data_IF_841945326628
#
_entry.id   IF_841945326628
#
_cell.length_a   1.000
_cell.length_b   1.000
_cell.length_c   1.000
_cell.angle_alpha   90.00
_cell.angle_beta   90.00
_cell.angle_gamma   90.00
#
_symmetry.space_group_name_H-M   'P 1'
#
loop_
_entity.id
_entity.type
_entity.pdbx_description
1 polymer ?
#
# COMPACT_ATOMS: atom_id res chain seq x y z
N UNK A 1 38.32 23.88 -21.89
CA UNK A 1 37.37 24.79 -21.85
C UNK A 1 35.98 23.71 -20.38
N UNK A 2 36.36 23.91 -19.31
CA UNK A 2 35.97 22.88 -18.42
C UNK A 2 35.74 23.74 -17.42
N UNK A 3 34.45 24.67 -17.82
CA UNK A 3 33.54 25.24 -16.91
C UNK A 3 32.68 24.54 -15.56
N UNK A 4 34.34 24.24 -14.49
CA UNK A 4 33.74 24.19 -12.86
C UNK A 4 33.10 25.26 -12.38
N UNK A 5 31.37 25.59 -13.14
CA UNK A 5 30.82 26.65 -12.02
C UNK A 5 30.34 26.22 -10.42
N UNK A 6 30.81 27.42 -9.88
CA UNK A 6 30.76 27.17 -8.62
C UNK A 6 29.47 26.17 -7.74
N UNK A 7 29.60 25.73 -6.94
CA UNK A 7 28.58 24.84 -6.21
C UNK A 7 26.96 25.98 -6.07
N UNK A 8 26.30 25.45 -7.15
CA UNK A 8 24.90 25.89 -7.10
C UNK A 8 24.16 25.07 -6.44
N UNK A 9 23.97 25.28 -4.98
CA UNK A 9 23.36 23.73 -3.97
C UNK A 9 22.72 24.20 -4.91
N UNK A 10 22.05 22.90 -5.23
CA UNK A 10 20.50 21.95 -5.97
C UNK A 10 19.71 22.12 -4.75
N UNK A 11 18.48 22.70 -4.63
CA UNK A 11 17.68 23.09 -3.91
C UNK A 11 16.88 21.40 -3.93
N UNK A 12 17.46 20.22 -3.34
CA UNK A 12 16.66 18.85 -2.95
C UNK A 12 15.43 19.46 -1.99
N UNK A 13 14.56 18.46 -2.54
CA UNK A 13 13.68 18.79 -1.74
C UNK A 13 12.37 17.27 -2.03
N UNK A 14 11.89 16.59 -0.95
CA UNK A 14 10.69 15.46 -1.33
C UNK A 14 9.34 16.64 -1.33
N UNK A 15 8.38 15.66 -1.82
CA UNK A 15 6.95 15.84 -2.35
C UNK A 15 6.01 15.66 -1.56
N UNK A 16 5.59 16.31 -0.50
CA UNK A 16 4.74 16.09 0.57
C UNK A 16 3.21 15.85 0.04
N UNK A 17 2.62 16.46 -0.65
CA UNK A 17 1.71 16.64 -1.48
C UNK A 17 1.36 17.20 -2.98
N UNK A 18 -0.19 16.16 -3.16
CA UNK A 18 0.02 17.10 -4.57
C UNK A 18 -1.66 17.28 -5.05
N UNK A 19 -1.65 18.16 -5.14
CA UNK A 19 -3.14 19.15 -5.21
C UNK A 19 -3.34 19.69 -6.76
N UNK A 20 -4.00 19.22 -7.78
CA UNK A 20 -3.77 19.49 -8.80
C UNK A 20 -3.28 19.38 -9.90
N UNK A 21 -2.42 20.22 -10.41
CA UNK A 21 -1.32 20.76 -10.97
C UNK A 21 0.03 21.30 -10.19
N UNK A 22 -0.38 21.31 -8.88
CA UNK A 22 0.81 21.89 -7.77
C UNK A 22 1.37 20.87 -6.62
N UNK A 23 2.74 21.06 -6.91
CA UNK A 23 3.28 20.14 -5.68
C UNK A 23 3.91 20.34 -4.63
N UNK A 24 3.32 20.36 -3.57
CA UNK A 24 3.88 21.11 -1.98
C UNK A 24 5.59 20.34 -2.05
N UNK A 25 6.40 20.92 -1.99
CA UNK A 25 7.75 20.16 -1.82
C UNK A 25 8.28 20.63 -0.60
N UNK A 26 8.80 19.43 0.10
CA UNK A 26 9.67 19.91 1.52
C UNK A 26 11.34 20.03 0.95
N UNK A 27 11.70 21.38 1.56
CA UNK A 27 12.95 20.83 1.41
C UNK A 27 13.99 20.61 1.99
N UNK A 28 15.20 20.16 1.46
CA UNK A 28 16.32 19.63 2.54
C UNK A 28 17.44 20.76 3.10
N UNK A 29 17.46 20.72 4.44
CA UNK A 29 18.67 21.59 5.19
C UNK A 29 19.52 20.78 5.62
N UNK A 30 20.96 20.38 4.94
CA UNK A 30 21.54 19.95 5.52
C UNK A 30 21.58 18.24 5.16
N UNK A 31 20.48 17.83 4.61
CA UNK A 31 20.32 16.31 4.23
C UNK A 31 19.21 15.96 4.71
N UNK A 32 18.54 17.00 5.70
CA UNK A 32 17.65 16.82 6.52
C UNK A 32 16.23 17.86 6.13
N UNK A 33 15.03 16.80 6.05
CA UNK A 33 13.62 17.50 5.61
C UNK A 33 13.27 18.83 6.57
N UNK A 34 13.76 20.12 6.33
CA UNK A 34 13.24 21.36 7.29
C UNK A 34 11.47 21.36 6.65
N UNK A 35 10.71 21.33 8.48
CA UNK A 35 9.48 21.89 8.18
C UNK A 35 9.12 22.95 8.28
N UNK A 36 10.21 24.00 7.76
CA UNK A 36 9.80 25.65 7.41
C UNK A 36 9.82 25.82 6.05
N UNK A 37 10.93 25.14 5.32
CA UNK A 37 11.40 25.44 3.86
C UNK A 37 9.76 24.43 3.21
N UNK A 38 8.99 25.08 3.17
CA UNK A 38 7.73 24.25 2.52
C UNK A 38 7.48 24.74 1.12
N UNK A 39 7.91 24.88 -0.03
CA UNK A 39 7.47 25.62 -1.14
C UNK A 39 5.87 24.80 -2.35
N UNK A 40 4.98 25.89 -2.37
CA UNK A 40 4.53 25.36 -3.54
C UNK A 40 4.96 25.37 -4.94
N UNK A 41 5.25 24.38 -5.82
CA UNK A 41 6.19 24.15 -6.38
C UNK A 41 5.12 23.19 -8.26
N UNK A 42 5.28 24.47 -9.31
CA UNK A 42 4.74 23.53 -10.46
C UNK A 42 5.61 22.54 -11.29
N UNK A 43 5.54 22.07 -12.01
CA UNK A 43 6.11 20.62 -13.50
C UNK A 43 6.33 21.99 -14.29
N UNK A 44 8.08 21.96 -14.63
CA UNK A 44 8.36 22.77 -15.64
C UNK A 44 8.15 22.07 -16.66
N UNK A 45 8.17 22.60 -18.27
CA UNK A 45 7.23 22.36 -19.58
C UNK A 45 8.48 21.20 -20.04
N UNK A 46 9.49 21.48 -19.61
CA UNK A 46 10.70 20.16 -20.12
C UNK A 46 9.76 18.37 -19.63
N UNK A 47 9.85 18.79 -18.29
CA UNK A 47 9.40 17.31 -17.62
C UNK A 47 7.96 17.10 -18.28
N UNK A 48 7.03 18.00 -18.62
CA UNK A 48 6.33 17.59 -19.43
C UNK A 48 5.97 16.74 -20.47
N UNK A 49 7.12 17.18 -21.42
CA UNK A 49 7.60 16.64 -22.33
C UNK A 49 8.66 15.54 -22.68
N UNK A 50 8.65 14.91 -21.85
CA UNK A 50 9.33 13.71 -21.13
C UNK A 50 8.72 12.60 -20.54
N UNK A 51 6.98 13.17 -20.45
CA UNK A 51 5.86 12.35 -19.60
C UNK A 51 6.55 11.93 -18.28
N UNK A 52 7.71 12.22 -17.99
CA UNK A 52 7.95 12.03 -16.48
C UNK A 52 6.84 12.34 -15.30
N UNK A 53 5.97 11.66 -14.78
CA UNK A 53 4.89 11.44 -13.89
C UNK A 53 5.68 11.89 -12.35
N UNK A 54 5.13 13.27 -11.95
CA UNK A 54 5.66 13.62 -10.30
C UNK A 54 4.62 12.87 -9.68
N UNK A 55 5.24 12.15 -8.25
CA UNK A 55 4.57 11.72 -7.11
C UNK A 55 4.22 12.15 -6.11
N UNK A 56 3.80 11.98 -4.81
CA UNK A 56 4.18 11.97 -3.22
C UNK A 56 5.03 11.06 -3.22
N UNK A 57 6.07 11.33 -2.74
CA UNK A 57 7.36 10.85 -2.03
C UNK A 57 8.63 10.90 -2.65
N UNK A 58 8.42 11.38 -4.41
CA UNK A 58 9.63 12.21 -5.11
C UNK A 58 10.45 12.52 -4.48
N UNK A 59 11.44 12.23 -4.43
CA UNK A 59 12.71 13.57 -4.67
C UNK A 59 13.02 14.13 -5.71
N UNK A 60 12.94 15.43 -5.17
CA UNK A 60 13.26 16.64 -6.53
C UNK A 60 14.26 17.36 -6.41
N UNK A 61 14.59 17.99 -7.45
CA UNK A 61 15.26 19.47 -7.36
C UNK A 61 14.33 20.35 -7.57
N UNK A 62 14.64 21.73 -7.23
CA UNK A 62 13.85 22.75 -7.16
C UNK A 62 14.74 23.75 -7.67
N UNK A 63 14.07 24.43 -8.86
CA UNK A 63 14.76 25.80 -9.68
C UNK A 63 14.10 26.76 -8.84
N UNK A 64 14.21 28.49 -9.34
CA UNK A 64 13.63 29.68 -9.03
C UNK A 64 12.74 29.79 -8.41
N UNK A 65 13.42 29.23 -6.80
CA UNK A 65 12.38 29.31 -5.39
C UNK A 65 11.79 31.19 -5.40
N UNK A 66 10.84 31.50 -5.29
CA UNK A 66 10.38 32.79 -4.83
C UNK A 66 9.81 32.64 -3.25
N UNK A 67 10.59 33.03 -2.26
CA UNK A 67 10.83 32.54 -1.03
C UNK A 67 9.74 33.60 0.00
N UNK A 68 9.48 34.38 -1.14
CA UNK A 68 8.57 35.56 -0.59
C UNK A 68 7.30 35.21 -0.74
N UNK A 69 6.63 34.84 -1.89
CA UNK A 69 5.40 33.76 -2.16
C UNK A 69 5.55 32.14 -2.06
N UNK A 70 6.59 31.73 -1.83
CA UNK A 70 7.11 30.29 -1.29
C UNK A 70 6.33 29.71 -2.39
N UNK A 71 7.09 29.70 -3.50
CA UNK A 71 6.86 29.16 -4.61
C UNK A 71 8.00 28.45 -5.50
N UNK A 72 8.05 27.57 -6.39
CA UNK A 72 9.37 27.19 -7.25
C UNK A 72 9.10 26.11 -8.20
N UNK A 73 9.74 25.86 -9.08
CA UNK A 73 9.53 24.84 -10.17
C UNK A 73 10.75 24.07 -10.07
N UNK A 74 10.15 22.37 -10.28
CA UNK A 74 10.17 21.19 -9.90
C UNK A 74 10.75 21.34 -11.48
N UNK A 75 12.04 20.87 -11.60
CA UNK A 75 13.08 20.68 -12.48
C UNK A 75 13.64 19.56 -12.90
N UNK A 76 13.54 18.35 -11.41
CA UNK A 76 14.22 17.14 -12.10
C UNK A 76 13.55 16.26 -11.23
N UNK A 77 13.23 15.17 -11.07
CA UNK A 77 12.64 14.10 -9.96
C UNK A 77 13.94 13.50 -10.14
N UNK A 78 14.50 12.60 -9.09
CA UNK A 78 15.57 11.34 -8.83
C UNK A 78 14.83 10.03 -8.88
N UNK A 79 15.78 9.00 -9.91
CA UNK A 79 15.14 7.68 -9.86
C UNK A 79 14.40 7.20 -8.24
N UNK A 80 13.38 6.19 -8.20
CA UNK A 80 12.41 6.09 -7.27
C UNK A 80 13.16 4.77 -6.97
N UNK A 81 13.25 4.50 -5.66
CA UNK A 81 13.65 2.98 -4.98
C UNK A 81 12.26 2.32 -5.21
N UNK A 82 11.41 2.52 -4.48
CA UNK A 82 10.17 2.01 -4.45
C UNK A 82 8.90 2.75 -5.06
N UNK A 83 7.74 1.88 -5.56
CA UNK A 83 6.62 2.63 -6.09
C UNK A 83 5.45 1.63 -5.79
N UNK A 84 4.51 2.65 -4.94
CA UNK A 84 2.88 1.88 -4.63
C UNK A 84 2.49 2.55 -5.35
N UNK A 85 1.66 1.88 -6.28
CA UNK A 85 0.37 2.07 -7.23
C UNK A 85 -0.38 2.27 -6.72
N UNK A 86 -1.44 1.82 -5.20
CA UNK A 86 -2.44 2.33 -4.69
C UNK A 86 -2.14 2.44 -3.00
N UNK A 87 -1.93 3.37 -2.47
CA UNK A 87 -2.01 4.79 -3.70
C UNK A 87 -0.32 4.86 -4.05
N UNK A 88 -0.79 5.76 -4.87
CA UNK A 88 0.41 6.38 -5.00
C UNK A 88 1.21 6.84 -4.77
N UNK A 89 2.46 6.75 -4.17
CA UNK A 89 3.71 6.69 -3.39
C UNK A 89 4.83 6.15 -3.57
N UNK A 90 5.63 7.07 -3.89
CA UNK A 90 7.15 6.82 -4.26
C UNK A 90 8.05 6.93 -3.17
N UNK A 91 8.78 6.04 -3.11
CA UNK A 91 10.14 6.09 -1.58
C UNK A 91 9.59 5.80 -0.52
N UNK A 92 8.26 5.23 -0.64
CA UNK A 92 7.76 4.06 0.44
C UNK A 92 9.30 3.36 1.36
N UNK A 93 9.50 3.42 2.65
CA UNK A 93 10.62 2.19 2.85
C UNK A 93 9.39 0.96 3.59
N UNK A 94 8.30 1.37 4.11
CA UNK A 94 7.73 0.41 5.35
C UNK A 94 6.13 0.24 5.25
N UNK A 95 4.92 -0.60 4.98
CA UNK A 95 3.97 -0.45 5.80
C UNK A 95 3.43 -0.89 7.13
N UNK A 96 3.39 0.31 7.99
CA UNK A 96 2.71 0.09 9.87
C UNK A 96 1.62 -0.62 9.23
N UNK A 97 1.28 -1.46 9.82
CA UNK A 97 0.53 -2.67 9.48
C UNK A 97 -0.24 -3.14 11.20
N UNK A 98 -1.59 -1.90 11.13
CA UNK A 98 -2.14 -1.98 12.36
C UNK A 98 -3.42 -2.50 12.50
N UNK A 99 -3.02 -3.68 13.65
CA UNK A 99 -4.64 -4.42 13.91
C UNK A 99 -4.77 -4.04 15.39
N UNK A 100 -6.74 -4.46 15.74
CA UNK A 100 -6.38 -3.99 17.15
C UNK A 100 -6.35 -5.71 17.71
N UNK A 101 -5.92 -6.10 19.17
CA UNK A 101 -6.04 -7.33 19.21
C UNK A 101 -7.43 -7.67 20.05
N UNK A 102 -8.18 -6.59 20.54
CA UNK A 102 -9.78 -7.00 21.06
C UNK A 102 -10.41 -5.34 20.35
N UNK A 103 -11.38 -5.66 20.13
CA UNK A 103 -12.84 -4.75 19.79
C UNK A 103 -12.11 -3.91 18.45
N UNK A 104 -12.10 -4.53 17.05
CA UNK A 104 -12.47 -5.70 17.03
C UNK A 104 -11.12 -6.99 17.24
N UNK A 105 -12.05 -8.14 17.41
CA UNK A 105 -11.08 -9.30 18.20
C UNK A 105 -9.85 -9.13 16.92
N UNK A 106 -8.73 -9.86 17.15
CA UNK A 106 -7.66 -10.36 15.80
C UNK A 106 -8.21 -11.80 15.11
N UNK A 107 -8.66 -11.79 13.97
CA UNK A 107 -8.72 -12.90 13.14
C UNK A 107 -7.55 -13.31 12.38
N UNK A 108 -7.09 -14.70 12.96
CA UNK A 108 -6.02 -14.99 11.74
C UNK A 108 -6.03 -14.59 10.32
N UNK A 109 -7.49 -14.83 9.75
CA UNK A 109 -7.39 -15.10 8.07
C UNK A 109 -8.04 -13.83 7.64
N UNK A 110 -8.65 -12.88 8.47
CA UNK A 110 -8.23 -11.17 8.49
C UNK A 110 -6.71 -10.30 8.17
N UNK A 111 -5.96 -10.82 9.45
CA UNK A 111 -4.79 -10.21 9.04
C UNK A 111 -3.95 -11.01 8.12
N UNK A 112 -4.27 -12.24 7.91
CA UNK A 112 -3.05 -12.85 7.02
C UNK A 112 -3.64 -12.01 5.46
N UNK A 113 -4.56 -11.98 5.13
CA UNK A 113 -5.07 -10.71 3.95
C UNK A 113 -4.01 -9.60 3.94
N UNK A 114 -4.40 -9.02 4.72
CA UNK A 114 -3.55 -7.85 5.06
C UNK A 114 -1.96 -7.89 5.25
N UNK A 115 -1.06 -9.27 5.40
CA UNK A 115 0.07 -9.19 5.34
C UNK A 115 0.47 -9.65 3.90
N UNK A 116 -0.32 -10.45 3.45
CA UNK A 116 -0.07 -10.89 1.97
C UNK A 116 -0.19 -10.05 0.77
N UNK A 117 -1.08 -8.78 1.34
CA UNK A 117 -1.28 -7.45 0.12
C UNK A 117 0.36 -6.78 1.01
N UNK A 118 0.48 -6.93 2.02
CA UNK A 118 1.98 -5.63 2.38
C UNK A 118 3.16 -6.55 1.55
N UNK A 119 3.04 -7.78 2.24
CA UNK A 119 4.34 -8.64 1.51
C UNK A 119 4.52 -8.47 -0.34
N UNK A 120 3.04 -8.83 -0.85
CA UNK A 120 3.06 -8.04 -1.89
C UNK A 120 3.32 -7.04 -2.87
N UNK A 121 3.72 -5.91 -1.84
CA UNK A 121 4.52 -4.80 -2.31
C UNK A 121 6.07 -4.48 -2.02
N UNK A 122 6.52 -5.57 -1.79
CA UNK A 122 8.07 -5.84 -1.56
C UNK A 122 8.62 -4.62 -0.28
N UNK A 123 7.63 -3.88 0.27
CA UNK A 123 8.18 -3.10 1.72
C UNK A 123 8.41 -3.94 2.69
N UNK A 124 8.90 -3.25 3.59
CA UNK A 124 9.20 -3.63 5.21
C UNK A 124 8.03 -3.84 5.69
N UNK A 125 7.47 -4.82 6.13
CA UNK A 125 6.31 -5.15 7.33
C UNK A 125 6.07 -4.68 8.12
N UNK A 126 5.80 -3.67 8.96
CA UNK A 126 6.15 -3.33 10.42
C UNK A 126 4.50 -3.75 11.19
N UNK A 127 4.53 -4.83 11.79
CA UNK A 127 3.07 -4.91 12.38
C UNK A 127 3.01 -4.42 13.86
N UNK A 128 1.51 -3.66 13.76
CA UNK A 128 1.43 -3.38 15.14
C UNK A 128 0.26 -3.62 15.45
N UNK A 129 -0.22 -4.00 16.41
CA UNK A 129 -0.90 -4.27 17.63
C UNK A 129 -1.42 -3.62 18.75
N UNK A 130 -2.54 -2.73 18.49
CA UNK A 130 -3.42 -2.09 19.12
C UNK A 130 -4.32 -2.47 20.13
N UNK A 131 -4.86 -1.52 21.26
CA UNK A 131 -5.91 -2.05 22.29
C UNK A 131 -5.36 -3.17 23.35
N UNK A 132 -4.13 -3.49 23.35
CA UNK A 132 -3.54 -4.37 24.52
C UNK A 132 -3.79 -4.32 25.75
N UNK A 133 -4.16 -2.69 26.18
CA UNK A 133 -4.93 -2.29 27.80
C UNK A 133 -6.25 -3.17 27.54
N UNK A 134 -6.58 -4.08 26.67
CA UNK A 134 -8.38 -4.72 26.98
C UNK A 134 -8.11 -6.47 26.89
N UNK A 135 -6.73 -6.38 27.10
CA UNK A 135 -6.13 -8.29 27.22
C UNK A 135 -5.47 -8.58 28.49
N UNK A 136 -5.32 -9.63 28.82
CA UNK A 136 -4.74 -10.36 30.12
C UNK A 136 -3.22 -10.08 28.88
N UNK A 137 -2.25 -10.14 30.09
CA UNK A 137 -0.94 -10.77 29.90
C UNK A 137 -0.58 -12.01 29.20
N UNK A 138 -1.45 -13.26 29.60
CA UNK A 138 -0.96 -14.24 28.79
C UNK A 138 -1.56 -14.29 27.25
N UNK A 139 -3.11 -13.17 27.04
CA UNK A 139 -3.13 -13.42 25.64
C UNK A 139 -2.36 -12.35 24.86
N UNK A 140 -1.30 -11.40 25.43
CA UNK A 140 -0.43 -10.91 24.47
C UNK A 140 0.52 -12.04 24.09
N UNK A 141 1.36 -12.43 24.93
CA UNK A 141 1.97 -13.52 24.96
C UNK A 141 1.85 -14.80 23.84
N UNK A 142 0.27 -14.75 23.90
CA UNK A 142 0.17 -16.20 23.23
C UNK A 142 0.02 -15.54 21.90
N UNK A 143 -0.71 -14.43 21.50
CA UNK A 143 -0.14 -14.03 20.59
C UNK A 143 0.79 -13.47 19.76
N UNK A 144 1.78 -13.01 20.70
CA UNK A 144 3.16 -12.85 20.35
C UNK A 144 3.70 -14.11 19.81
N UNK A 145 3.72 -15.28 20.22
CA UNK A 145 4.51 -15.79 20.05
C UNK A 145 3.52 -17.17 18.46
N UNK A 146 2.28 -16.64 18.66
CA UNK A 146 1.65 -17.48 17.32
C UNK A 146 2.26 -16.40 16.23
N UNK A 147 2.62 -15.20 16.68
CA UNK A 147 2.74 -14.98 14.80
C UNK A 147 4.70 -14.62 15.17
N UNK A 148 5.41 -14.44 15.90
CA UNK A 148 6.53 -15.24 15.71
C UNK A 148 7.03 -16.24 15.13
N UNK A 149 5.95 -17.49 15.36
CA UNK A 149 5.97 -18.95 15.03
C UNK A 149 5.63 -18.39 13.00
N UNK A 150 5.16 -17.44 12.60
CA UNK A 150 4.37 -17.19 11.86
C UNK A 150 5.26 -16.05 10.86
N UNK A 151 6.91 -15.87 11.59
CA UNK A 151 7.96 -14.94 10.83
C UNK A 151 8.00 -13.83 11.07
N UNK A 152 6.52 -13.41 12.08
CA UNK A 152 6.04 -11.99 12.41
C UNK A 152 7.06 -11.11 13.48
N UNK A 153 7.38 -10.02 13.94
CA UNK A 153 7.64 -9.51 15.48
C UNK A 153 6.59 -8.48 15.61
N UNK A 154 5.28 -8.50 16.20
CA UNK A 154 4.46 -7.24 16.31
C UNK A 154 5.38 -6.60 17.44
N UNK A 155 4.89 -5.45 17.63
CA UNK A 155 4.62 -4.32 18.22
C UNK A 155 3.53 -4.60 19.31
N UNK A 156 3.05 -4.51 20.54
CA UNK A 156 1.91 -3.73 21.21
C UNK A 156 1.89 -2.67 21.97
N UNK A 157 1.00 -2.09 21.24
CA UNK A 157 0.89 -0.58 21.88
C UNK A 157 -0.68 -0.96 22.41
N UNK A 158 -0.95 0.17 23.18
CA UNK A 158 -2.58 0.83 23.91
C UNK A 158 -2.19 2.51 23.49
N UNK A 159 -2.45 3.22 21.91
CA UNK A 159 -3.14 4.26 21.99
C UNK A 159 -3.82 5.52 22.72
N UNK A 160 -4.74 4.41 23.22
CA UNK A 160 -5.37 5.13 24.27
C UNK A 160 -4.88 5.12 25.58
N UNK A 161 -3.84 4.92 26.38
CA UNK A 161 -3.47 4.84 27.34
C UNK A 161 -1.72 5.26 27.12
N UNK A 162 -1.31 5.94 26.04
CA UNK A 162 -0.07 6.13 25.06
C UNK A 162 1.06 5.30 25.96
N UNK A 163 0.83 4.09 25.74
CA UNK A 163 1.69 2.84 26.11
C UNK A 163 1.94 1.92 25.11
N UNK A 164 3.39 1.58 25.31
CA UNK A 164 4.08 0.35 24.68
C UNK A 164 4.20 -0.93 25.75
N UNK A 165 3.83 -2.09 24.86
CA UNK A 165 4.04 -2.77 25.55
C UNK A 165 5.22 -4.05 25.07
N UNK A 166 6.27 -4.08 25.79
CA UNK A 166 6.84 -5.02 25.37
C UNK A 166 7.85 -6.25 26.12
N UNK A 167 8.29 -7.42 26.13
CA UNK A 167 8.55 -8.61 26.51
C UNK A 167 9.99 -8.83 26.96
N UNK A 168 10.11 -8.93 27.96
CA UNK A 168 11.57 -9.05 28.76
C UNK A 168 12.30 -10.19 28.46
N UNK A 169 12.91 -10.94 28.47
CA UNK A 169 13.99 -11.79 28.35
C UNK A 169 13.43 -12.79 29.39
N UNK A 170 12.73 -12.48 30.75
CA UNK A 170 11.91 -13.07 31.95
C UNK A 170 10.55 -13.16 31.66
N UNK A 171 10.42 -13.29 30.05
CA UNK A 171 8.95 -13.40 29.47
C UNK A 171 7.75 -12.24 30.30
N UNK A 172 8.31 -11.58 31.17
CA UNK A 172 7.39 -10.27 31.82
C UNK A 172 6.75 -9.05 30.72
N UNK A 173 6.11 -9.00 30.70
CA UNK A 173 5.29 -7.80 29.89
C UNK A 173 5.42 -6.53 31.10
N UNK A 174 6.27 -5.69 30.19
CA UNK A 174 6.54 -4.34 30.46
C UNK A 174 6.52 -3.10 29.52
N UNK A 175 5.45 -2.23 30.42
CA UNK A 175 4.94 -1.07 29.99
C UNK A 175 5.69 -0.05 30.17
N UNK A 176 5.91 0.57 29.07
CA UNK A 176 6.71 2.05 28.43
C UNK A 176 5.97 3.15 27.79
N UNK A 177 6.39 4.62 28.15
CA UNK A 177 5.63 5.05 27.30
C UNK A 177 6.27 5.13 25.83
N UNK A 178 4.75 5.20 25.07
CA UNK A 178 5.09 5.00 23.60
C UNK A 178 5.48 6.09 22.87
N UNK A 179 5.78 7.50 23.50
CA UNK A 179 6.52 8.79 23.47
C UNK A 179 7.64 9.23 23.79
N UNK A 180 8.24 8.10 24.72
CA UNK A 180 9.40 8.22 25.69
C UNK A 180 10.70 7.90 24.83
N UNK A 181 11.17 8.85 24.15
CA UNK A 181 12.86 8.54 23.50
C UNK A 181 13.44 8.58 24.60
N UNK A 182 13.82 7.83 25.07
CA UNK A 182 14.94 7.46 26.57
C UNK A 182 16.01 6.60 25.14
N UNK A 183 17.30 6.85 25.72
CA UNK A 183 18.02 6.61 25.24
C UNK A 183 18.83 5.32 25.67
N UNK A 184 17.77 4.12 25.38
CA UNK A 184 18.35 3.08 25.64
C UNK A 184 18.55 2.43 23.98
N UNK A 185 19.80 2.37 24.01
CA UNK A 185 20.51 1.36 22.85
C UNK A 185 19.64 0.80 21.95
N UNK A 186 18.64 -0.32 22.43
CA UNK A 186 18.45 -1.85 22.36
C UNK A 186 17.09 -2.03 22.31
N UNK A 187 16.19 -1.25 21.59
CA UNK A 187 14.95 -1.50 22.16
C UNK A 187 13.75 -1.15 21.10
N UNK A 188 13.26 -2.06 19.76
CA UNK A 188 12.29 -2.80 18.92
C UNK A 188 10.94 -1.14 19.32
N UNK A 189 11.39 -0.38 19.81
CA UNK A 189 10.05 0.65 19.73
C UNK A 189 9.34 1.40 18.52
N UNK A 190 8.19 1.48 18.63
CA UNK A 190 7.35 1.75 17.27
C UNK A 190 7.96 3.70 17.10
N UNK A 191 8.44 4.34 17.90
CA UNK A 191 9.13 5.26 17.45
C UNK A 191 10.69 5.16 16.98
N UNK A 192 11.13 4.34 17.38
CA UNK A 192 12.36 3.87 16.26
C UNK A 192 12.33 2.97 15.21
N UNK A 193 11.12 2.63 14.99
CA UNK A 193 11.12 1.43 13.73
C UNK A 193 10.66 3.07 13.12
N UNK A 194 9.50 3.87 13.17
CA UNK A 194 9.32 4.78 12.10
C UNK A 194 10.72 6.17 12.02
N UNK A 195 11.68 5.87 12.91
CA UNK A 195 12.11 6.83 12.38
C UNK A 195 13.22 6.77 11.26
N UNK A 196 13.60 8.25 10.23
CA UNK A 196 14.03 8.51 9.13
C UNK A 196 12.95 7.60 7.91
N UNK A 197 12.10 7.00 8.09
CA UNK A 197 11.57 5.96 7.44
C UNK A 197 9.98 6.71 6.42
N UNK A 198 10.02 6.98 5.19
CA UNK A 198 8.85 7.33 4.97
C UNK A 198 8.10 5.72 5.05
N UNK A 199 6.64 5.86 6.12
CA UNK A 199 5.49 4.48 6.45
C UNK A 199 4.73 4.81 6.36
N UNK A 200 3.76 4.13 5.52
CA UNK A 200 2.67 3.90 4.80
C UNK A 200 1.54 3.00 6.28
N UNK A 201 0.49 3.94 6.70
CA UNK A 201 -0.32 3.39 7.87
C UNK A 201 -1.41 2.52 7.19
N UNK A 202 -1.42 1.29 7.18
CA UNK A 202 -2.79 0.46 6.70
C UNK A 202 -3.27 -0.08 7.45
N UNK A 203 -4.35 -1.54 7.49
CA UNK A 203 -5.09 -1.96 8.78
C UNK A 203 -6.88 -1.91 8.43
N UNK A 204 -7.62 -2.47 9.47
CA UNK A 204 -9.33 -2.41 9.01
C UNK A 204 -9.39 -0.86 9.70
N UNK A 205 -10.69 -0.78 9.60
CA UNK A 205 -11.98 0.40 10.48
C UNK A 205 -11.64 0.00 11.72
N UNK A 206 -11.54 1.10 12.64
CA UNK A 206 -11.61 1.02 13.74
C UNK A 206 -10.98 0.35 14.72
N UNK A 207 -9.37 0.21 14.06
CA UNK A 207 -8.37 -0.32 15.02
C UNK A 207 -7.80 0.32 15.19
N UNK A 208 -7.82 2.15 15.76
CA UNK A 208 -7.14 3.00 15.47
C UNK A 208 -5.98 3.63 15.10
N UNK A 209 -6.04 3.43 13.72
CA UNK A 209 -4.97 4.12 12.75
C UNK A 209 -4.92 5.98 12.71
N UNK A 210 -6.29 6.56 12.98
CA UNK A 210 -6.38 7.59 13.16
C UNK A 210 -6.25 8.18 14.48
N UNK A 211 -6.63 7.77 15.43
CA UNK A 211 -5.98 8.05 16.84
C UNK A 211 -4.49 7.84 16.96
N UNK A 212 -3.78 7.21 16.27
CA UNK A 212 -2.46 6.70 16.05
C UNK A 212 -1.18 8.15 15.82
N UNK A 213 -2.46 8.49 14.64
CA UNK A 213 -1.85 9.21 13.82
C UNK A 213 -2.05 10.68 14.61
N UNK A 214 -2.77 11.41 15.13
CA UNK A 214 -3.54 12.02 16.00
C UNK A 214 -2.31 12.39 17.66
N UNK A 215 -2.10 11.04 18.03
CA UNK A 215 -1.06 11.07 18.64
C UNK A 215 0.70 11.13 18.83
N UNK A 216 0.85 10.50 17.50
CA UNK A 216 2.35 10.50 16.78
C UNK A 216 2.00 12.12 16.22
N UNK A 217 1.24 12.83 15.57
CA UNK A 217 1.35 14.17 15.39
C UNK A 217 0.47 15.21 15.77
N UNK A 218 0.36 15.91 17.02
CA UNK A 218 -0.72 16.52 17.54
C UNK A 218 -1.25 17.05 17.07
N UNK A 219 -0.36 18.04 16.23
CA UNK A 219 -0.79 18.77 15.53
C UNK A 219 -1.58 19.24 13.79
N UNK A 220 -1.84 17.71 13.30
CA UNK A 220 -3.04 17.26 12.55
C UNK A 220 -4.63 16.92 12.67
N UNK A 221 -4.81 17.20 14.00
CA UNK A 221 -6.18 16.90 14.40
C UNK A 221 -6.78 16.45 13.68
N UNK A 222 -6.88 15.19 13.48
CA UNK A 222 -7.40 14.54 12.56
C UNK A 222 -9.42 14.03 13.05
N UNK A 223 -10.20 14.53 12.33
CA UNK A 223 -11.32 14.07 13.17
C UNK A 223 -11.61 13.05 13.30
N UNK A 224 -11.76 12.18 14.72
CA UNK A 224 -12.13 10.91 15.22
C UNK A 224 -13.41 10.94 15.15
N UNK A 225 -14.21 10.69 14.36
CA UNK A 225 -15.71 10.22 14.93
C UNK A 225 -15.50 8.27 15.53
N UNK A 226 -16.32 8.40 16.52
CA UNK A 226 -16.62 6.69 17.22
C UNK A 226 -17.62 5.95 16.06
N UNK A 227 -16.83 4.90 16.11
CA UNK A 227 -17.26 3.89 14.79
C UNK A 227 -18.82 3.73 15.33
N UNK A 228 -19.93 4.16 14.94
CA UNK A 228 -20.88 4.49 14.96
C UNK A 228 -21.92 3.04 14.23
N UNK A 229 -22.37 2.22 15.48
CA UNK A 229 -22.80 0.95 15.40
C UNK A 229 -23.95 0.44 14.82
N UNK A 230 -24.39 1.56 13.66
CA UNK A 230 -25.66 1.45 12.45
C UNK A 230 -25.55 1.63 11.34
N UNK A 231 -24.18 2.15 10.67
CA UNK A 231 -24.12 1.98 9.48
C UNK A 231 -21.96 2.11 8.86
N UNK A 232 -21.64 0.37 8.98
CA UNK A 232 -20.44 0.16 9.22
C UNK A 232 -19.72 0.33 7.85
N UNK A 233 -19.97 1.66 7.40
CA UNK A 233 -18.61 2.19 6.37
C UNK A 233 -18.03 3.36 7.01
N UNK A 234 -16.65 3.15 8.02
CA UNK A 234 -16.31 4.42 8.47
C UNK A 234 -15.99 5.61 7.61
N UNK A 235 -16.45 6.52 7.15
CA UNK A 235 -16.92 7.55 6.10
C UNK A 235 -15.79 8.87 6.25
N UNK A 236 -14.09 8.42 6.22
CA UNK A 236 -13.05 9.08 6.34
C UNK A 236 -12.21 8.55 4.91
N UNK A 237 -12.97 9.23 4.01
CA UNK A 237 -11.98 9.01 2.28
C UNK A 237 -11.29 10.41 2.25
N UNK A 238 -9.81 10.19 2.93
CA UNK A 238 -9.06 11.18 1.71
C UNK A 238 -8.14 10.87 0.74
N UNK A 239 -9.03 11.00 -0.40
CA UNK A 239 -8.66 10.77 -1.96
C UNK A 239 -7.31 11.60 -2.14
N UNK A 240 -7.02 12.09 -1.25
CA UNK A 240 -5.60 12.42 -1.37
C UNK A 240 -4.49 11.87 -0.24
N UNK A 241 -3.17 11.62 -0.98
CA UNK A 241 -2.21 11.17 -0.67
C UNK A 241 -1.33 12.31 -0.28
N UNK A 242 -0.93 12.51 1.61
CA UNK A 242 -0.36 13.62 1.80
C UNK A 242 0.77 12.92 2.97
N UNK A 243 1.62 13.19 3.10
CA UNK A 243 3.37 12.69 4.03
C UNK A 243 3.18 13.86 4.89
N UNK A 244 3.33 13.12 6.06
CA UNK A 244 2.84 13.94 7.52
C UNK A 244 4.45 13.46 8.04
N UNK A 245 5.36 14.93 8.51
CA UNK A 245 6.19 14.71 9.38
C UNK A 245 6.21 14.08 10.69
N UNK A 246 6.53 13.53 10.93
CA UNK A 246 6.71 13.14 12.04
C UNK A 246 8.03 13.67 13.47
N UNK A 247 7.42 14.42 14.62
CA UNK A 247 8.69 15.36 15.38
C UNK A 247 9.58 14.71 15.84
N UNK A 248 9.74 12.67 15.73
CA UNK A 248 10.86 12.58 15.54
C UNK A 248 11.86 12.36 14.54
N UNK A 249 11.59 12.49 13.33
CA UNK A 249 11.93 12.37 12.37
C UNK A 249 11.40 11.29 11.67
N UNK A 250 10.75 11.55 10.16
CA UNK A 250 10.41 10.27 9.58
C UNK A 250 9.00 10.82 8.83
N UNK A 251 8.50 10.16 7.85
CA UNK A 251 7.49 10.95 6.65
C UNK A 251 6.14 9.33 7.61
N UNK A 252 5.53 10.39 7.21
CA UNK A 252 4.06 9.54 7.32
C UNK A 252 2.83 9.42 6.78
N UNK A 253 2.37 8.99 5.91
CA UNK A 253 1.42 8.38 4.58
C UNK A 253 -0.23 8.00 5.86
N UNK A 254 -0.91 8.82 5.19
CA UNK A 254 -2.24 8.12 5.93
C UNK A 254 -2.79 7.60 4.89
N UNK A 255 -3.45 6.31 4.31
CA UNK A 255 -3.81 5.74 2.75
C UNK A 255 -4.91 5.14 3.19
N UNK A 256 -5.98 5.91 2.52
CA UNK A 256 -7.32 5.09 2.26
C UNK A 256 -7.57 4.45 1.41
N UNK A 257 -7.52 2.89 1.48
CA UNK A 257 -7.70 2.47 0.57
C UNK A 257 -7.41 0.34 0.83
N UNK A 258 -6.27 0.64 1.91
CA UNK A 258 -6.16 -0.75 2.38
C UNK A 258 -6.91 -1.18 3.50
N UNK A 259 -7.81 -0.43 3.61
CA UNK A 259 -8.88 -0.79 4.55
C UNK A 259 -9.46 -2.48 3.97
N UNK A 260 -9.45 -2.94 2.93
CA UNK A 260 -9.96 -4.29 2.50
C UNK A 260 -9.17 -4.63 1.39
N UNK A 261 -8.06 -5.15 1.59
CA UNK A 261 -7.21 -5.62 0.39
C UNK A 261 -8.11 -6.87 -0.46
N UNK A 262 -7.85 -6.34 -1.89
CA UNK A 262 -8.59 -7.45 -2.49
C UNK A 262 -7.08 -8.39 -3.14
N UNK A 263 -7.28 -9.62 -2.87
CA UNK A 263 -5.48 -10.50 -3.75
C UNK A 263 -5.77 -10.27 -5.35
N UNK A 264 -5.36 -9.32 -5.37
CA UNK A 264 -4.82 -9.03 -7.10
C UNK A 264 -3.22 -9.46 -7.10
N UNK A 265 -3.03 -10.66 -6.93
CA UNK A 265 -1.73 -11.67 -7.14
C UNK A 265 -1.59 -12.83 -8.09
N UNK A 266 -0.63 -13.00 -8.69
CA UNK A 266 -0.72 -13.99 -9.66
C UNK A 266 -0.68 -15.74 -8.75
N UNK A 267 -1.36 -16.21 -9.15
CA UNK A 267 -1.33 -17.85 -7.98
C UNK A 267 0.17 -18.43 -7.83
N UNK A 268 1.14 -18.27 -8.71
CA UNK A 268 2.35 -18.79 -8.82
C UNK A 268 3.52 -17.98 -7.27
N UNK A 269 2.75 -16.37 -7.30
CA UNK A 269 3.35 -15.65 -6.52
C UNK A 269 3.20 -15.61 -5.39
N UNK A 270 2.02 -16.48 -4.87
CA UNK A 270 1.50 -16.14 -3.50
C UNK A 270 1.86 -16.92 -2.32
N UNK A 271 2.92 -17.67 -2.76
CA UNK A 271 3.50 -18.83 -1.53
C UNK A 271 4.81 -17.68 -1.30
N UNK A 272 5.38 -16.71 -2.20
CA UNK A 272 6.58 -15.94 -1.86
C UNK A 272 5.57 -14.82 -0.83
N UNK A 273 4.41 -14.80 -0.59
CA UNK A 273 4.21 -13.77 0.36
C UNK A 273 3.53 -14.50 2.15
N UNK A 274 4.13 -15.69 2.06
CA UNK A 274 4.56 -16.13 3.14
C UNK A 274 5.49 -16.30 3.83
N UNK A 275 5.89 -15.52 4.96
CA UNK A 275 7.28 -16.41 5.53
C UNK A 275 7.57 -17.72 5.98
N UNK A 276 6.58 -18.42 6.79
CA UNK A 276 6.81 -20.06 6.87
C UNK A 276 7.15 -20.69 5.16
N UNK A 277 6.15 -20.21 4.20
CA UNK A 277 6.46 -20.70 2.96
C UNK A 277 7.99 -21.04 2.75
N UNK A 278 8.59 -18.94 3.06
CA UNK A 278 9.51 -18.64 2.73
C UNK A 278 11.03 -19.84 3.42
N UNK A 279 10.58 -19.93 4.45
CA UNK A 279 11.50 -20.90 5.62
C UNK A 279 11.45 -22.36 5.30
N UNK A 280 10.59 -23.04 4.40
CA UNK A 280 9.98 -24.08 3.76
C UNK A 280 11.40 -24.49 3.04
N UNK A 281 11.04 -23.23 2.27
CA UNK A 281 12.12 -23.29 0.85
C UNK A 281 13.19 -23.31 1.27
N UNK A 282 14.01 -22.86 2.68
CA UNK A 282 15.25 -22.94 2.59
C UNK A 282 15.77 -24.44 3.08
N UNK A 283 14.71 -25.42 3.66
CA UNK A 283 15.18 -26.47 3.22
C UNK A 283 14.66 -27.53 2.14
N UNK A 284 14.86 -27.09 1.14
CA UNK A 284 14.68 -27.50 0.02
C UNK A 284 13.83 -27.20 -0.99
N UNK A 285 13.86 -27.99 -2.55
CA UNK A 285 13.01 -27.28 -3.24
C UNK A 285 12.03 -28.94 -3.66
N UNK A 286 10.78 -28.28 -4.41
CA UNK A 286 9.66 -29.20 -4.44
C UNK A 286 9.98 -29.70 -5.51
N UNK A 287 9.35 -31.20 -5.60
CA UNK A 287 9.68 -32.15 -7.24
C UNK A 287 10.14 -31.38 -7.99
N UNK A 288 8.40 -30.56 -8.27
CA UNK A 288 7.99 -30.19 -9.52
C UNK A 288 8.59 -28.33 -9.65
N UNK A 289 8.57 -28.00 -11.04
CA UNK A 289 8.80 -26.42 -10.76
C UNK A 289 7.77 -25.74 -10.70
N UNK A 290 6.90 -26.18 -11.51
CA UNK A 290 5.06 -25.45 -11.55
C UNK A 290 4.82 -25.67 -10.21
N UNK A 291 4.61 -26.34 -9.33
CA UNK A 291 4.28 -26.88 -8.12
C UNK A 291 3.11 -25.89 -7.42
N UNK A 292 1.89 -25.76 -7.59
CA UNK A 292 0.74 -25.01 -6.62
C UNK A 292 0.99 -25.05 -5.29
N UNK A 293 1.76 -25.95 -4.42
CA UNK A 293 1.70 -26.45 -3.44
C UNK A 293 0.33 -26.45 -2.60
N UNK A 294 -0.48 -27.11 -3.24
CA UNK A 294 -1.95 -27.86 -3.14
C UNK A 294 -1.62 -29.33 -2.15
N UNK A 295 -1.80 -29.74 -4.03
CA UNK A 295 -2.08 -31.65 -3.92
C UNK A 295 -0.39 -32.43 -4.12
N UNK A 296 0.42 -31.61 -4.90
CA UNK A 296 1.39 -32.35 -5.40
C UNK A 296 2.23 -33.10 -4.28
N UNK A 297 2.66 -34.44 -4.82
CA UNK A 297 3.56 -35.43 -3.90
C UNK A 297 5.00 -34.39 -3.79
N UNK A 298 5.65 -35.17 -2.46
CA UNK A 298 6.64 -34.16 -2.08
C UNK A 298 6.75 -32.80 -2.52
N UNK A 299 5.80 -31.98 -2.09
CA UNK A 299 6.07 -31.02 -1.94
C UNK A 299 6.47 -30.68 -0.37
N UNK A 300 7.08 -29.75 -0.55
CA UNK A 300 8.00 -29.11 0.89
C UNK A 300 7.14 -28.23 1.73
N UNK A 301 6.33 -27.12 0.81
CA UNK A 301 5.28 -26.31 1.52
C UNK A 301 4.48 -26.53 1.84
N UNK A 302 3.86 -27.56 1.50
CA UNK A 302 2.68 -28.53 1.72
C UNK A 302 3.21 -29.26 3.52
N UNK A 303 2.18 -29.14 4.81
CA UNK A 303 2.67 -29.71 5.94
C UNK A 303 1.93 -28.66 6.68
N UNK A 304 1.85 -29.45 8.23
CA UNK A 304 1.12 -28.84 9.12
C UNK A 304 1.62 -27.50 9.60
N UNK A 305 1.46 -26.11 8.73
CA UNK A 305 1.62 -24.84 9.77
C UNK A 305 0.32 -24.13 9.69
N UNK A 306 0.35 -23.28 10.72
CA UNK A 306 -1.09 -22.92 11.18
C UNK A 306 -1.98 -22.12 9.99
N UNK A 307 -1.27 -21.37 9.18
CA UNK A 307 -1.65 -20.65 7.99
C UNK A 307 -1.75 -20.98 6.59
N UNK A 308 -1.56 -22.53 6.61
CA UNK A 308 -1.29 -23.45 5.50
C UNK A 308 -2.98 -23.43 5.22
N UNK A 309 -3.82 -23.48 5.60
CA UNK A 309 -5.55 -23.55 4.97
C UNK A 309 -6.04 -22.32 5.00
N UNK A 310 -5.71 -21.50 5.14
CA UNK A 310 -5.54 -19.90 4.87
C UNK A 310 -4.67 -19.56 3.35
N UNK A 311 -3.65 -20.44 3.38
CA UNK A 311 -2.94 -20.21 1.80
C UNK A 311 -4.00 -20.85 0.66
N UNK A 312 -4.21 -21.82 1.18
CA UNK A 312 -5.37 -22.50 0.24
C UNK A 312 -6.78 -21.52 -0.48
N UNK A 313 -6.98 -21.30 0.65
CA UNK A 313 -8.31 -20.08 0.45
C UNK A 313 -7.69 -19.21 -0.06
N UNK A 314 -6.56 -18.56 -0.28
CA UNK A 314 -6.45 -17.08 -0.64
C UNK A 314 -5.69 -17.98 -2.49
N UNK A 315 -5.01 -18.86 -2.57
CA UNK A 315 -4.64 -19.38 -3.78
C UNK A 315 -5.93 -19.74 -4.31
N UNK A 316 -7.34 -20.13 -4.32
CA UNK A 316 -8.38 -20.16 -5.12
C UNK A 316 -8.82 -19.07 -5.16
N UNK A 317 -8.83 -17.92 -4.37
CA UNK A 317 -9.08 -16.50 -4.89
C UNK A 317 -8.39 -15.91 -5.67
N UNK A 318 -7.10 -16.48 -5.56
CA UNK A 318 -5.87 -16.22 -6.72
C UNK A 318 -6.51 -16.44 -7.99
N UNK A 319 -6.40 -17.74 -7.88
CA UNK A 319 -6.77 -18.43 -9.31
C UNK A 319 -8.23 -17.82 -9.71
N UNK A 320 -9.09 -17.67 -9.50
CA UNK A 320 -10.44 -16.88 -9.65
C UNK A 320 -10.73 -15.40 -9.86
N UNK A 321 -9.81 -14.83 -9.69
CA UNK A 321 -9.20 -13.75 -9.85
C UNK A 321 -8.17 -13.27 -11.54
N UNK A 322 -7.45 -14.27 -11.90
CA UNK A 322 -6.54 -14.38 -12.87
C UNK A 322 -7.39 -15.30 -14.34
N UNK A 323 -8.01 -16.40 -13.82
CA UNK A 323 -10.01 -16.77 -14.75
C UNK A 323 -10.54 -15.57 -14.90
N UNK A 324 -10.77 -14.51 -14.19
CA UNK A 324 -11.81 -13.92 -14.65
C UNK A 324 -11.19 -12.57 -15.13
N UNK A 325 -9.45 -12.48 -14.80
CA UNK A 325 -8.85 -11.53 -15.92
C UNK A 325 -9.04 -11.79 -17.54
N UNK A 326 -8.59 -13.07 -17.73
CA UNK A 326 -8.24 -14.12 -19.11
C UNK A 326 -9.84 -13.86 -20.37
N UNK A 327 -10.89 -13.73 -19.21
CA UNK A 327 -12.38 -14.06 -19.41
C UNK A 327 -12.57 -12.28 -20.28
N UNK A 328 -11.83 -11.55 -19.49
CA UNK A 328 -12.67 -10.01 -19.88
C UNK A 328 -12.18 -10.17 -21.39
N UNK A 329 -12.60 -9.28 -22.38
CA UNK A 329 -12.25 -9.02 -23.71
C UNK A 329 -11.67 -8.39 -23.52
N UNK A 330 -9.96 -8.95 -24.88
CA UNK A 330 -9.10 -7.87 -25.21
C UNK A 330 -9.67 -6.51 -25.24
N UNK A 331 -9.62 -4.92 -24.40
CA UNK A 331 -9.54 -4.12 -25.00
C UNK A 331 -9.52 -4.20 -26.14
N UNK A 332 -10.32 -3.36 -27.23
CA UNK A 332 -10.35 -3.66 -28.31
C UNK A 332 -8.71 -2.75 -29.15
N UNK A 333 -7.91 -3.21 -29.22
CA UNK A 333 -6.51 -2.50 -29.83
C UNK A 333 -6.64 -1.77 -30.65
N UNK A 334 -6.68 -0.52 -30.67
CA UNK A 334 -6.55 0.32 -31.48
C UNK A 334 -6.00 0.02 -32.60
N UNK A 335 -5.27 -0.51 -32.99
CA UNK A 335 -4.27 -0.96 -34.12
C UNK A 335 -4.31 -2.58 -34.22
N UNK A 336 -4.31 -2.43 -35.72
CA UNK A 336 -3.96 -4.03 -36.41
C UNK A 336 -3.12 -4.13 -37.00
N UNK A 337 -2.10 -5.14 -36.75
CA UNK A 337 -0.89 -5.65 -37.50
C UNK A 337 -1.20 -6.07 -38.87
N UNK A 338 -0.87 -5.04 -40.11
CA UNK A 338 -0.62 -5.54 -41.53
C UNK A 338 0.59 -5.80 -42.33
N UNK A 339 0.75 -7.21 -42.56
CA UNK A 339 2.01 -7.11 -43.63
C UNK A 339 1.59 -7.02 -44.76
N UNK A 340 2.73 -6.04 -45.28
CA UNK A 340 2.53 -5.41 -46.37
C UNK A 340 3.64 -6.61 -47.31
N UNK A 341 3.60 -5.97 -48.84
CA UNK A 341 4.43 -6.72 -50.05
C UNK A 341 6.02 -6.66 -49.32
N UNK A 342 6.57 -7.51 -48.94
CA UNK A 342 7.94 -7.66 -48.45
C UNK A 342 8.17 -8.24 -47.15
N UNK A 343 7.23 -8.30 -46.45
CA UNK A 343 7.09 -9.61 -45.01
C UNK A 343 7.08 -8.61 -43.95
N UNK A 344 7.31 -7.02 -44.13
CA UNK A 344 7.43 -6.42 -43.23
C UNK A 344 5.99 -5.88 -42.46
N UNK A 345 6.01 -6.22 -40.95
CA UNK A 345 4.41 -5.61 -40.34
C UNK A 345 4.63 -3.97 -40.21
N UNK A 346 3.52 -3.70 -40.23
CA UNK A 346 2.49 -2.27 -39.99
C UNK A 346 1.95 -2.36 -39.07
N UNK A 347 1.92 -1.85 -37.78
CA UNK A 347 0.62 -0.96 -36.92
C UNK A 347 0.07 -0.39 -37.96
N UNK A 348 -1.41 -0.65 -38.09
CA UNK A 348 -2.41 0.24 -38.81
C UNK A 348 -3.27 0.69 -37.78
N UNK A 349 -4.34 1.95 -37.64
CA UNK A 349 -4.52 1.60 -36.81
C UNK A 349 -6.40 1.38 -36.89
N UNK A 350 -7.03 0.77 -35.88
CA UNK A 350 -8.30 -0.06 -36.19
C UNK A 350 -9.22 1.13 -36.44
N UNK A 351 -10.18 1.22 -37.70
CA UNK A 351 -11.03 1.77 -37.97
C UNK A 351 -12.31 1.75 -36.74
N UNK A 352 -12.55 2.70 -35.67
CA UNK A 352 -13.50 2.53 -34.61
C UNK A 352 -14.60 1.79 -35.04
N UNK A 353 -14.79 0.45 -34.38
CA UNK A 353 -15.85 -0.33 -35.02
C UNK A 353 -17.00 0.54 -34.55
N UNK A 354 -18.03 1.25 -35.38
CA UNK A 354 -19.06 1.34 -35.74
C UNK A 354 -20.02 1.93 -34.43
N UNK A 355 -19.93 3.57 -33.67
CA UNK A 355 -20.88 4.19 -33.40
C UNK A 355 -21.98 4.26 -34.31
N UNK A 356 -22.24 3.57 -35.36
CA UNK A 356 -23.20 3.66 -36.25
C UNK A 356 -23.94 2.61 -37.04
N UNK A 357 -23.55 1.00 -36.20
CA UNK A 357 -24.04 0.08 -36.85
C UNK A 357 -25.44 -0.12 -36.24
N UNK A 358 -26.44 0.32 -37.70
CA UNK A 358 -27.71 -0.33 -37.76
C UNK A 358 -28.17 -1.58 -36.95
N UNK A 359 -28.95 -1.50 -36.09
CA UNK A 359 -29.20 -3.47 -35.51
C UNK A 359 -29.79 -3.57 -36.92
N UNK A 360 -29.71 -5.08 -36.80
CA UNK A 360 -30.57 -5.81 -37.67
C UNK A 360 -32.17 -5.88 -37.99
N UNK A 361 -32.91 -5.57 -38.43
CA UNK A 361 -34.40 -5.43 -38.59
C UNK A 361 -34.79 -6.79 -37.33
N UNK A 362 -33.82 -8.11 -37.57
CA UNK A 362 -34.14 -9.55 -37.01
C UNK A 362 -34.19 -9.13 -35.58
N UNK A 363 -33.05 -8.32 -35.14
CA UNK A 363 -32.77 -8.25 -33.57
C UNK A 363 -33.80 -7.75 -33.13
N UNK A 364 -34.07 -6.08 -33.60
CA UNK A 364 -35.21 -5.15 -33.50
C UNK A 364 -36.35 -6.20 -33.21
N UNK A 365 -37.07 -6.57 -34.32
CA UNK A 365 -38.20 -7.85 -34.11
C UNK A 365 -38.11 -8.90 -33.01
N UNK A 366 -37.06 -9.64 -32.79
CA UNK A 366 -37.01 -10.29 -31.23
C UNK A 366 -37.08 -9.39 -29.96
N UNK A 367 -36.31 -8.08 -30.12
CA UNK A 367 -36.69 -7.11 -28.66
C UNK A 367 -37.69 -6.87 -28.25
N UNK A 368 -38.56 -6.63 -29.64
CA UNK A 368 -40.02 -6.31 -29.15
C UNK A 368 -40.82 -7.68 -28.93
N UNK A 369 -40.43 -8.57 -29.15
CA UNK A 369 -41.21 -9.65 -29.03
C UNK A 369 -41.27 -9.73 -27.77
N UNK A 370 -40.41 -9.82 -27.26
CA UNK A 370 -39.48 -10.19 -25.72
C UNK A 370 -40.57 -9.18 -24.65
N UNK A 371 -40.14 -7.84 -24.95
CA UNK A 371 -40.95 -6.87 -24.62
C UNK A 371 -42.11 -7.06 -24.65
N UNK A 372 -42.90 -7.55 -25.31
CA UNK A 372 -44.38 -7.99 -25.39
C UNK A 372 -44.80 -9.18 -24.56
N UNK A 373 -43.85 -9.95 -24.45
CA UNK A 373 -44.07 -10.65 -23.69
C UNK A 373 -44.08 -10.90 -22.23
N UNK A 374 -43.07 -10.11 -21.98
CA UNK A 374 -42.67 -9.10 -20.49
C UNK A 374 -44.03 -8.49 -20.01
N UNK A 375 -44.83 -7.96 -20.69
CA UNK A 375 -46.02 -7.43 -20.85
C UNK A 375 -47.05 -8.11 -20.02
N UNK A 376 -46.90 -9.53 -20.85
CA UNK A 376 -47.92 -10.14 -20.83
C UNK A 376 -47.94 -11.11 -19.24
N UNK A 377 -46.78 -11.32 -18.66
CA UNK A 377 -47.03 -12.23 -17.41
C UNK A 377 -46.82 -11.48 -16.32
N UNK A 378 -47.25 -10.21 -16.35
CA UNK A 378 -47.53 -9.20 -15.23
C UNK A 378 -49.15 -8.72 -15.06
N UNK A 379 -49.98 -9.19 -15.68
CA UNK A 379 -51.01 -9.19 -16.04
C UNK A 379 -51.67 -11.04 -14.93
#
# INVERSE_FOLDING_TARGET
MTTDDPLIKELVGTVVAVQANFYQVQLESDGVLDPQRLLLCTRRSLLKKMGQQVMVGDRVVVEEPDWSGKRGAIARVFPRITELSRPPIANANQILLVFAIAEPELEITALSRFLVKAESTSLEVCLCLNKCDLVSTDALLFWRDRLLNCGYYPLFISVNNGLEYTVNSEHRVIQKSLFQAENTFNENTLLHQLKHKTTVISGPSGVGKSSLINQLIPSLNIRVATVSGKLGRGRHTTRHVELFQLPTGGLLADTPGFNQPELECHPEELVDYFPEAKHRFSAGKCQFSDCSHRDEPNCIVRGDWERYPIYLEFLEVAIAYQEAIKQQPDVETNTKSKTKLGGKQQLEPKLASKKYRRSSRRFQHQTLQDLCEEFKDDE
#
